data_IF_669814184358
#
_entry.id   IF_669814184358
#
_cell.length_a   1.000
_cell.length_b   1.000
_cell.length_c   1.000
_cell.angle_alpha   90.00
_cell.angle_beta   90.00
_cell.angle_gamma   90.00
#
_symmetry.space_group_name_H-M   'P 1'
#
loop_
_entity.id
_entity.type
_entity.pdbx_description
1 polymer ?
#
# COMPACT_ATOMS: atom_id res chain seq x y z
N UNK A 1 -7.86 -12.42 -16.59
CA UNK A 1 -8.07 -12.19 -15.76
C UNK A 1 -9.56 -11.53 -15.62
N UNK A 2 -10.25 -11.60 -14.35
CA UNK A 2 -11.53 -11.39 -13.37
C UNK A 2 -10.97 -10.52 -12.80
N UNK A 3 -12.17 -8.99 -12.57
CA UNK A 3 -11.75 -8.61 -11.19
C UNK A 3 -12.39 -9.00 -10.31
N UNK A 4 -11.75 -8.37 -8.98
CA UNK A 4 -12.60 -8.60 -7.74
C UNK A 4 -12.66 -7.97 -6.69
N UNK A 5 -11.82 -7.49 -6.14
CA UNK A 5 -12.11 -6.34 -5.42
C UNK A 5 -10.94 -4.74 -5.28
N UNK A 6 -11.40 -4.01 -5.13
CA UNK A 6 -10.86 -2.45 -5.41
C UNK A 6 -9.68 -2.43 -4.17
N UNK A 7 -9.01 -1.74 -3.89
CA UNK A 7 -8.19 -1.57 -2.96
C UNK A 7 -7.40 -0.01 -2.98
N UNK A 8 -7.06 0.65 -2.27
CA UNK A 8 -6.38 1.76 -1.61
C UNK A 8 -4.43 1.31 -1.21
N UNK A 9 -4.38 1.98 -1.92
CA UNK A 9 -2.81 2.04 -1.53
C UNK A 9 -2.72 3.51 -0.48
N UNK A 10 -2.40 3.42 0.50
CA UNK A 10 -2.38 4.68 1.80
C UNK A 10 -0.94 4.99 2.20
N UNK A 11 -0.67 6.16 2.55
CA UNK A 11 0.46 6.79 3.28
C UNK A 11 0.11 6.49 4.27
N UNK A 12 1.10 5.71 5.20
CA UNK A 12 1.33 5.54 6.79
C UNK A 12 1.67 6.33 7.70
N UNK A 13 1.67 6.75 8.75
CA UNK A 13 2.83 6.92 9.53
C UNK A 13 2.63 6.66 11.45
N UNK A 14 3.22 6.54 12.18
CA UNK A 14 3.19 6.20 13.66
C UNK A 14 2.35 7.14 14.12
N UNK A 15 1.34 7.11 14.96
CA UNK A 15 0.63 7.91 15.72
C UNK A 15 1.34 8.80 17.33
N UNK A 16 2.59 8.08 17.11
CA UNK A 16 3.70 7.92 18.21
C UNK A 16 4.78 8.91 18.01
N UNK A 17 5.32 9.05 16.60
CA UNK A 17 6.11 9.37 16.05
C UNK A 17 6.03 10.82 15.61
N UNK A 18 7.31 11.60 15.15
CA UNK A 18 6.98 12.69 14.45
C UNK A 18 5.99 13.35 13.44
N UNK A 19 5.69 12.60 13.27
CA UNK A 19 3.90 13.02 11.63
C UNK A 19 2.81 12.29 12.44
N UNK A 20 2.76 11.75 13.74
CA UNK A 20 2.02 11.29 14.30
C UNK A 20 0.08 12.62 14.41
N UNK A 21 0.51 13.66 14.29
CA UNK A 21 -0.96 14.95 14.16
C UNK A 21 -0.66 15.09 12.74
N UNK A 22 0.42 14.87 11.56
CA UNK A 22 0.64 14.93 10.11
C UNK A 22 -1.19 14.93 9.43
N UNK A 23 -1.98 15.38 8.49
CA UNK A 23 -3.09 14.78 7.97
C UNK A 23 -2.63 14.24 6.94
N UNK A 24 -1.86 15.38 6.41
CA UNK A 24 -2.01 15.80 4.40
C UNK A 24 -0.10 15.90 4.03
N UNK A 25 0.42 15.31 3.55
CA UNK A 25 1.88 15.91 2.50
C UNK A 25 1.55 16.56 1.44
N UNK A 26 2.66 17.11 0.95
CA UNK A 26 2.52 17.70 -0.65
C UNK A 26 3.59 16.66 -1.36
N UNK A 27 3.52 16.44 -2.47
CA UNK A 27 4.27 15.57 -3.17
C UNK A 27 5.62 16.06 -2.96
N UNK A 28 6.17 17.23 -3.32
CA UNK A 28 7.30 17.82 -2.61
C UNK A 28 7.62 16.66 -0.91
N UNK A 29 7.03 17.16 -0.41
CA UNK A 29 7.18 16.82 1.04
C UNK A 29 7.41 15.54 1.31
N UNK A 30 6.40 14.35 0.40
CA UNK A 30 6.78 13.08 0.46
C UNK A 30 8.41 12.49 -0.08
N UNK A 31 8.96 13.72 -1.07
CA UNK A 31 10.39 12.92 -1.64
C UNK A 31 10.99 13.65 -0.50
N UNK A 32 10.92 14.33 0.32
CA UNK A 32 11.72 14.66 1.77
C UNK A 32 11.55 13.66 3.51
N UNK A 33 10.66 13.40 3.19
CA UNK A 33 10.26 12.02 4.52
C UNK A 33 10.93 11.20 4.18
N UNK A 34 11.45 10.30 5.52
CA UNK A 34 11.72 8.66 5.24
C UNK A 34 10.92 7.41 4.83
N UNK A 35 10.81 6.94 3.82
CA UNK A 35 9.84 6.26 3.41
C UNK A 35 10.77 4.48 3.54
N UNK A 36 10.33 3.84 4.25
CA UNK A 36 9.92 2.57 4.00
C UNK A 36 9.09 1.58 2.83
N UNK A 37 9.69 0.78 1.57
CA UNK A 37 8.95 0.82 1.05
C UNK A 37 9.02 -0.92 0.50
N UNK A 38 8.15 -1.69 -0.26
CA UNK A 38 8.58 -2.93 -0.33
C UNK A 38 9.22 -3.13 -1.45
N UNK A 39 10.23 -4.58 -1.04
CA UNK A 39 10.80 -4.69 -2.02
C UNK A 39 10.78 -4.63 -3.43
N UNK A 40 11.94 -4.47 -4.89
CA UNK A 40 12.17 -4.38 -5.74
C UNK A 40 10.95 -6.27 -6.58
N UNK A 41 10.49 -5.73 -7.53
CA UNK A 41 9.41 -7.33 -7.90
C UNK A 41 8.67 -7.27 -7.34
N UNK A 42 7.89 -6.27 -6.25
CA UNK A 42 6.48 -6.21 -5.20
C UNK A 42 5.71 -5.58 -6.73
N UNK A 43 4.46 -6.33 -6.81
CA UNK A 43 3.43 -5.41 -7.37
C UNK A 43 3.17 -4.43 -6.54
N UNK A 44 2.48 -4.38 -5.46
CA UNK A 44 2.68 -2.80 -4.70
C UNK A 44 3.77 -1.94 -4.97
N UNK A 45 4.86 -2.25 -4.95
CA UNK A 45 5.70 -1.06 -5.08
C UNK A 45 5.61 -0.79 -6.91
N UNK A 46 5.57 -1.53 -7.68
CA UNK A 46 5.21 -1.09 -9.17
C UNK A 46 3.82 -0.14 -9.42
N UNK A 47 2.65 -0.65 -8.57
CA UNK A 47 1.63 0.60 -8.60
C UNK A 47 2.12 1.65 -8.29
N UNK A 48 2.50 2.04 -7.13
CA UNK A 48 3.29 3.40 -6.46
C UNK A 48 4.12 4.03 -7.22
N UNK A 49 4.44 3.16 -8.16
CA UNK A 49 5.80 3.63 -8.86
C UNK A 49 5.14 4.40 -10.41
N UNK A 50 4.18 3.91 -10.84
CA UNK A 50 3.34 4.02 -11.68
C UNK A 50 2.31 5.65 -11.48
N UNK A 51 1.58 5.18 -10.43
CA UNK A 51 1.09 6.50 -9.80
C UNK A 51 2.03 7.85 -9.35
N UNK A 52 3.05 7.59 -9.15
CA UNK A 52 3.91 8.81 -8.70
C UNK A 52 5.03 9.49 -9.94
N UNK A 53 5.10 8.38 -10.91
CA UNK A 53 5.72 8.94 -12.28
C UNK A 53 4.42 9.56 -12.92
N UNK A 54 3.35 9.05 -12.78
CA UNK A 54 2.42 10.06 -13.36
C UNK A 54 2.21 11.41 -13.01
N UNK A 55 2.63 11.80 -11.68
CA UNK A 55 2.97 12.73 -11.20
C UNK A 55 4.31 13.46 -11.22
N UNK A 56 5.28 13.22 -12.44
CA UNK A 56 6.51 13.51 -12.37
C UNK A 56 7.40 13.67 -11.31
N UNK A 57 6.85 12.15 -10.31
CA UNK A 57 7.84 12.12 -9.34
C UNK A 57 8.34 10.39 -9.33
N UNK A 58 9.40 10.37 -9.26
CA UNK A 58 10.52 9.03 -9.65
C UNK A 58 10.86 8.02 -8.20
N UNK A 59 10.60 6.95 -8.35
CA UNK A 59 11.10 6.17 -7.31
C UNK A 59 12.67 6.96 -6.67
N UNK A 60 13.56 7.05 -7.38
CA UNK A 60 14.98 7.51 -7.37
C UNK A 60 15.08 8.44 -6.26
N UNK A 61 13.89 9.69 -6.16
CA UNK A 61 13.93 10.91 -6.00
C UNK A 61 13.49 10.26 -4.43
N UNK A 62 12.90 10.15 -4.00
CA UNK A 62 12.25 9.78 -3.23
C UNK A 62 13.55 9.01 -1.68
N UNK A 63 13.17 9.44 -0.42
CA UNK A 63 13.99 9.17 0.71
C UNK A 63 13.82 7.76 1.25
N UNK A 64 14.13 6.81 0.49
CA UNK A 64 13.82 5.60 0.61
C UNK A 64 15.02 4.64 2.25
N UNK A 65 14.69 4.67 3.36
CA UNK A 65 15.48 4.48 4.37
C UNK A 65 15.96 3.28 4.65
N UNK A 66 14.73 2.36 4.05
CA UNK A 66 14.33 0.75 3.93
C UNK A 66 13.76 -0.18 2.93
N UNK A 67 14.00 -0.88 2.45
CA UNK A 67 12.73 -1.90 2.12
C UNK A 67 12.93 -3.35 2.34
N UNK A 68 11.72 -3.57 2.62
CA UNK A 68 11.18 -4.85 3.28
C UNK A 68 10.52 -5.78 2.48
N UNK A 69 10.35 -6.87 2.58
CA UNK A 69 9.87 -8.16 1.29
C UNK A 69 8.30 -8.18 2.45
N UNK A 70 7.78 -7.67 3.44
CA UNK A 70 6.54 -7.83 3.73
C UNK A 70 5.34 -6.80 4.10
N UNK A 71 4.09 -6.64 4.19
CA UNK A 71 3.18 -5.53 4.76
C UNK A 71 3.80 -5.75 6.32
N UNK A 72 3.64 -7.22 7.11
CA UNK A 72 3.83 -7.19 8.43
C UNK A 72 5.15 -6.26 9.01
N UNK A 73 6.08 -6.64 8.37
CA UNK A 73 7.64 -5.65 8.52
C UNK A 73 7.40 -4.65 8.55
N UNK A 74 6.72 -3.99 7.79
CA UNK A 74 6.85 -2.36 7.43
C UNK A 74 6.08 -1.62 8.29
N UNK A 75 4.58 -2.30 8.69
CA UNK A 75 3.81 -1.83 9.41
C UNK A 75 4.67 -1.59 11.14
N UNK A 76 5.33 -2.80 11.40
CA UNK A 76 5.97 -3.30 12.74
C UNK A 76 7.25 -2.35 12.99
N UNK A 77 7.82 -1.71 11.47
CA UNK A 77 8.79 -0.51 11.47
C UNK A 77 8.24 0.73 11.40
N UNK A 78 7.52 1.11 10.63
CA UNK A 78 6.47 2.33 11.26
C UNK A 78 5.89 2.71 12.44
N UNK A 79 5.61 1.17 13.31
CA UNK A 79 5.11 1.94 14.69
C UNK A 79 6.07 2.11 15.25
N UNK A 80 7.44 1.83 15.16
CA UNK A 80 8.53 2.11 15.90
C UNK A 80 9.59 2.91 15.49
N UNK A 81 9.26 3.66 14.61
CA UNK A 81 9.97 4.64 13.72
C UNK A 81 9.43 6.13 13.37
N UNK A 82 10.26 7.16 12.76
CA UNK A 82 9.95 8.15 12.66
C UNK A 82 9.22 7.84 10.41
N UNK A 83 9.62 6.97 10.25
CA UNK A 83 9.42 6.64 8.95
C UNK A 83 8.06 5.89 8.09
N UNK A 84 8.00 6.90 7.33
CA UNK A 84 6.42 6.50 6.75
C UNK A 84 6.28 5.54 5.64
N UNK A 85 4.99 4.73 5.32
CA UNK A 85 5.34 4.03 4.53
C UNK A 85 4.02 3.92 3.63
N UNK A 86 4.04 3.38 2.21
CA UNK A 86 2.47 3.08 1.55
C UNK A 86 2.13 1.96 1.19
N UNK A 87 0.95 1.70 2.04
CA UNK A 87 0.28 0.23 1.95
C UNK A 87 -0.66 0.18 1.90
N UNK A 88 -1.65 -1.50 1.47
CA UNK A 88 -2.97 -1.24 1.77
C UNK A 88 -3.37 -0.98 2.62
N UNK A 89 -5.23 -0.14 2.51
CA UNK A 89 -5.56 0.16 3.54
C UNK A 89 -6.39 -0.64 4.42
N UNK A 90 -6.89 -2.23 3.51
CA UNK A 90 -7.07 -3.36 3.97
C UNK A 90 -6.52 -4.05 4.75
N UNK A 91 -4.81 -3.85 4.98
CA UNK A 91 -3.87 -4.07 5.74
C UNK A 91 -3.57 -4.02 7.27
N UNK A 92 -4.47 -2.29 7.19
CA UNK A 92 -3.86 -1.85 8.61
C UNK A 92 -5.38 -1.31 9.46
N UNK A 93 -6.22 -1.94 8.89
CA UNK A 93 -7.54 -1.70 9.96
C UNK A 93 -7.30 -2.02 11.45
N UNK A 94 -6.46 -3.17 11.83
CA UNK A 94 -6.69 -3.23 13.12
C UNK A 94 -5.65 -2.22 14.22
N UNK A 95 -4.92 -1.51 13.47
CA UNK A 95 -3.48 -0.33 13.93
C UNK A 95 -4.32 0.94 13.70
N UNK A 96 -5.40 1.21 12.40
CA UNK A 96 -5.90 2.45 12.78
C UNK A 96 -7.41 2.79 14.32
N UNK A 97 -7.81 0.59 13.91
CA UNK A 97 -8.94 1.00 15.13
C UNK A 97 -8.19 1.02 16.28
N UNK A 98 -6.82 0.46 16.85
CA UNK A 98 -6.19 0.47 18.16
C UNK A 98 -5.63 2.37 17.97
N UNK A 99 -5.35 3.01 17.54
CA UNK A 99 -4.65 4.27 17.24
C UNK A 99 -2.98 4.04 17.39
N UNK A 100 -2.14 3.35 17.12
CA UNK A 100 -1.26 2.98 16.17
C UNK A 100 -0.89 3.82 15.16
N UNK A 101 -1.07 3.17 13.95
CA UNK A 101 -1.15 3.98 12.97
C UNK A 101 -1.81 4.97 12.65
N UNK A 102 -1.95 5.74 11.59
CA UNK A 102 -2.75 6.82 11.40
C UNK A 102 -2.65 6.82 9.51
N UNK A 103 -3.74 7.35 8.62
CA UNK A 103 -2.97 7.32 7.40
C UNK A 103 -3.00 8.95 7.18
N UNK A 104 -2.32 9.41 6.28
CA UNK A 104 -1.79 10.79 5.78
C UNK A 104 -1.96 10.27 4.06
N UNK A 105 -2.99 11.59 3.84
CA UNK A 105 -2.90 12.17 2.89
C UNK A 105 -1.84 12.55 1.93
N UNK A 106 -2.13 11.74 0.46
CA UNK A 106 -0.66 12.63 -0.57
C UNK A 106 -1.45 13.56 -1.14
N UNK A 107 -1.79 15.04 -1.12
CA UNK A 107 -1.94 15.86 -1.81
C UNK A 107 -1.97 15.85 -3.52
N UNK A 108 -3.43 15.69 -3.88
CA UNK A 108 -2.95 15.08 -5.57
C UNK A 108 -2.94 13.81 -6.13
N UNK A 109 -2.68 13.05 -5.27
CA UNK A 109 -2.46 11.42 -5.56
C UNK A 109 -2.91 10.55 -4.98
N UNK A 110 -4.18 9.81 -5.33
CA UNK A 110 -4.79 8.77 -4.97
C UNK A 110 -4.70 7.61 -5.59
N UNK A 111 -3.63 6.89 -4.55
CA UNK A 111 -3.52 5.04 -5.01
C UNK A 111 -3.90 4.03 -5.60
N UNK A 112 -4.90 3.99 -6.35
CA UNK A 112 -6.18 3.05 -6.43
C UNK A 112 -5.27 2.03 -7.47
N UNK A 113 -5.71 0.58 -6.99
CA UNK A 113 -5.68 -1.03 -7.39
C UNK A 113 -7.07 -1.76 -7.55
N UNK A 114 -6.82 -2.62 -8.34
CA UNK A 114 -8.13 -4.10 -8.16
C UNK A 114 -7.33 -5.06 -8.18
N UNK A 115 -7.73 -6.22 -7.22
CA UNK A 115 -7.51 -7.15 -7.37
C UNK A 115 -7.88 -7.86 -8.28
N UNK A 116 -7.44 -8.90 -9.12
CA UNK A 116 -8.47 -9.38 -10.06
C UNK A 116 -7.90 -11.32 -9.79
N UNK A 117 -8.78 -12.22 -10.02
CA UNK A 117 -8.24 -13.54 -10.04
C UNK A 117 -7.67 -13.84 -11.31
N UNK A 118 -6.53 -14.40 -11.12
CA UNK A 118 -6.20 -15.30 -12.26
C UNK A 118 -5.86 -16.39 -12.86
N UNK A 119 -5.87 -17.17 -13.66
CA UNK A 119 -6.02 -18.65 -14.22
C UNK A 119 -5.20 -19.13 -15.67
N UNK A 120 -4.36 -19.75 -15.95
CA UNK A 120 -4.09 -20.25 -17.18
C UNK A 120 -5.01 -20.08 -18.11
N UNK A 121 -4.78 -19.64 -19.02
CA UNK A 121 -5.88 -20.15 -20.34
C UNK A 121 -6.10 -21.82 -20.26
N UNK A 122 -7.52 -21.63 -20.76
CA UNK A 122 -7.91 -23.19 -21.25
C UNK A 122 -8.05 -24.21 -20.22
N UNK A 123 -7.76 -23.75 -19.07
CA UNK A 123 -8.07 -24.59 -17.95
C UNK A 123 -9.43 -23.87 -17.08
N UNK A 124 -10.36 -25.26 -17.33
CA UNK A 124 -12.11 -24.89 -16.13
C UNK A 124 -11.35 -25.51 -15.40
N UNK A 125 -11.35 -25.19 -13.83
CA UNK A 125 -11.04 -26.02 -12.70
C UNK A 125 -12.46 -26.04 -12.11
N UNK A 126 -13.20 -26.75 -12.26
CA UNK A 126 -14.62 -26.76 -10.43
C UNK A 126 -14.38 -26.15 -9.59
N UNK A 127 -13.37 -26.42 -9.03
CA UNK A 127 -12.84 -26.23 -7.69
C UNK A 127 -12.54 -24.81 -7.61
N UNK A 128 -11.55 -24.00 -8.79
CA UNK A 128 -11.15 -22.45 -8.94
C UNK A 128 -12.51 -21.92 -8.94
N UNK A 129 -13.68 -22.36 -9.82
CA UNK A 129 -14.86 -21.52 -10.30
C UNK A 129 -15.70 -21.49 -8.44
N UNK A 130 -15.78 -22.15 -7.52
CA UNK A 130 -16.12 -22.37 -6.29
C UNK A 130 -15.30 -21.71 -5.76
N UNK A 131 -14.22 -21.62 -5.69
CA UNK A 131 -13.25 -20.68 -4.64
C UNK A 131 -13.63 -19.23 -5.27
N UNK A 132 -13.80 -19.10 -6.70
CA UNK A 132 -14.03 -17.39 -7.19
C UNK A 132 -15.79 -16.95 -6.20
N UNK A 133 -16.58 -17.97 -6.68
CA UNK A 133 -17.90 -17.33 -5.81
C UNK A 133 -18.17 -17.48 -4.59
N UNK A 134 -17.68 -18.20 -4.18
CA UNK A 134 -17.14 -18.46 -2.05
C UNK A 134 -16.24 -16.84 -1.86
N UNK A 135 -15.50 -16.29 -2.53
CA UNK A 135 -14.44 -15.58 -2.36
C UNK A 135 -15.60 -14.03 -2.53
N UNK A 136 -16.30 -13.95 -3.74
CA UNK A 136 -17.29 -13.21 -4.23
C UNK A 136 -18.42 -12.92 -2.82
N UNK A 137 -18.80 -13.97 -2.27
CA UNK A 137 -19.82 -13.84 -1.47
C UNK A 137 -18.88 -13.14 0.40
N UNK A 138 -17.92 -13.45 0.53
CA UNK A 138 -17.34 -13.17 1.50
C UNK A 138 -16.56 -12.00 1.77
N UNK A 139 -16.38 -11.29 0.24
CA UNK A 139 -15.37 -10.17 0.23
C UNK A 139 -16.33 -8.85 0.81
#
# INVERSE_FOLDING_TARGET
YEPFIPDELVLIASTKGRYGRCDQVTLAELQTVPLVLRESGSGTLEVISKYLAAADVRLASLRVVMQLGSTESIKSFVRNSDAMAIVSVASIVDELRSGELRIIDIEGCTIRREFSFCWPEGRSDALAARFVEFARHTA
#
